data_IF_725934562805
#
_entry.id   IF_725934562805
#
_cell.length_a   1.000
_cell.length_b   1.000
_cell.length_c   1.000
_cell.angle_alpha   90.00
_cell.angle_beta   90.00
_cell.angle_gamma   90.00
#
_symmetry.space_group_name_H-M   'P 1'
#
loop_
_entity.id
_entity.type
_entity.pdbx_description
1 polymer ?
#
# COMPACT_ATOMS: atom_id res chain seq x y z
N UNK A 1 -7.28 -2.86 60.83
CA UNK A 1 -7.10 -4.09 60.47
C UNK A 1 -6.67 -3.63 58.77
N UNK A 2 -5.19 -3.77 58.60
CA UNK A 2 -4.93 -3.73 57.18
C UNK A 2 -5.27 -5.35 56.73
N UNK A 3 -5.48 -5.01 55.09
CA UNK A 3 -5.38 -6.57 54.30
C UNK A 3 -4.42 -7.09 53.83
N UNK A 4 -3.61 -8.24 54.23
CA UNK A 4 -2.35 -8.56 54.21
C UNK A 4 -2.18 -8.43 52.64
N UNK A 5 -1.36 -7.69 52.23
CA UNK A 5 -0.61 -7.78 50.96
C UNK A 5 -0.36 -8.68 50.26
N UNK A 6 -0.25 -9.63 49.72
CA UNK A 6 0.11 -10.52 48.74
C UNK A 6 1.60 -10.42 48.30
N UNK A 7 2.84 -10.04 48.65
CA UNK A 7 3.80 -10.49 48.44
C UNK A 7 4.42 -11.40 47.75
N UNK A 8 3.90 -11.63 46.59
CA UNK A 8 4.61 -12.43 45.54
C UNK A 8 6.18 -12.32 45.42
N UNK A 9 6.96 -13.01 44.91
CA UNK A 9 8.35 -12.72 44.75
C UNK A 9 8.72 -12.54 42.98
N UNK A 10 9.23 -11.37 42.62
CA UNK A 10 8.77 -11.19 41.10
C UNK A 10 9.34 -12.38 39.65
N UNK A 11 9.84 -13.54 40.84
CA UNK A 11 9.81 -14.72 39.86
C UNK A 11 8.54 -15.66 39.73
N UNK A 12 7.89 -15.74 40.40
CA UNK A 12 6.16 -16.24 40.39
C UNK A 12 5.65 -15.47 39.82
N UNK A 13 5.35 -14.57 40.04
CA UNK A 13 4.82 -13.01 39.38
C UNK A 13 4.56 -13.57 37.57
N UNK A 14 6.23 -13.43 37.51
CA UNK A 14 6.54 -13.88 36.00
C UNK A 14 5.82 -14.90 35.27
N UNK A 15 6.30 -16.27 36.27
CA UNK A 15 5.86 -17.69 35.43
C UNK A 15 4.11 -17.38 35.99
N UNK A 16 3.15 -16.68 36.58
CA UNK A 16 1.73 -17.01 36.46
C UNK A 16 1.31 -15.99 35.40
N UNK A 17 1.75 -14.91 34.94
CA UNK A 17 1.74 -14.20 33.97
C UNK A 17 1.92 -14.64 32.57
N UNK A 18 3.13 -15.77 32.31
CA UNK A 18 3.80 -16.16 30.86
C UNK A 18 2.74 -17.25 31.42
N UNK A 19 1.91 -18.34 32.26
CA UNK A 19 1.02 -19.02 32.31
C UNK A 19 -0.83 -18.54 31.88
N UNK A 20 -0.84 -16.98 32.35
CA UNK A 20 -2.18 -16.65 32.02
C UNK A 20 -1.94 -16.06 30.53
N UNK A 21 -0.65 -15.51 30.04
CA UNK A 21 -0.96 -15.07 29.05
C UNK A 21 -0.62 -16.24 27.63
N UNK A 22 -0.22 -17.64 28.18
CA UNK A 22 -0.66 -18.54 27.24
C UNK A 22 -2.18 -19.43 27.12
N UNK A 23 -3.15 -18.87 28.29
CA UNK A 23 -4.48 -19.01 28.63
C UNK A 23 -5.47 -18.17 27.70
N UNK A 24 -4.81 -16.99 27.14
CA UNK A 24 -5.64 -16.30 26.52
C UNK A 24 -5.56 -16.35 24.76
N UNK A 25 -6.37 -15.96 23.94
CA UNK A 25 -6.97 -16.64 22.74
C UNK A 25 -5.39 -15.63 22.14
N UNK A 26 -4.61 -16.07 21.13
CA UNK A 26 -3.39 -15.37 20.19
C UNK A 26 -4.80 -14.12 19.91
N UNK A 27 -4.55 -12.42 19.81
CA UNK A 27 -5.27 -11.51 19.56
C UNK A 27 -3.99 -11.13 18.46
N UNK A 28 -4.00 -12.17 17.22
CA UNK A 28 -3.60 -12.29 16.38
C UNK A 28 -3.81 -11.02 15.49
N UNK A 29 -3.52 -9.63 15.42
CA UNK A 29 -4.09 -8.55 15.07
C UNK A 29 -4.16 -9.07 13.54
N UNK A 30 -5.15 -9.13 12.87
CA UNK A 30 -5.57 -9.37 11.45
C UNK A 30 -4.54 -8.39 10.43
N UNK A 31 -3.22 -8.78 10.09
CA UNK A 31 -2.37 -7.83 9.00
C UNK A 31 -3.28 -7.22 8.46
N UNK A 32 -2.77 -5.30 8.42
CA UNK A 32 -3.57 -4.78 7.85
C UNK A 32 -3.88 -5.22 6.92
N UNK A 33 -4.95 -5.19 5.71
CA UNK A 33 -5.07 -5.43 4.82
C UNK A 33 -4.17 -4.56 3.64
N UNK A 34 -3.12 -5.30 3.28
CA UNK A 34 -2.56 -4.76 2.85
C UNK A 34 -2.98 -3.20 1.56
N UNK A 35 -3.03 -1.95 2.25
CA UNK A 35 -3.57 -0.70 1.48
C UNK A 35 -3.79 -1.45 -0.27
N UNK A 36 -4.95 -2.11 -0.48
CA UNK A 36 -5.29 -2.42 -1.87
C UNK A 36 -5.04 -1.39 -2.78
N UNK A 37 -3.96 -0.97 -3.12
CA UNK A 37 -4.49 -0.20 -4.44
C UNK A 37 -5.55 -0.56 -5.35
N UNK A 38 -6.51 -0.09 -4.67
CA UNK A 38 -8.00 -0.21 -5.51
C UNK A 38 -7.48 1.17 -6.88
N UNK A 39 -6.72 0.63 -7.98
CA UNK A 39 -6.61 1.43 -9.05
C UNK A 39 -8.51 1.37 -9.66
N UNK A 40 -8.66 2.67 -9.06
CA UNK A 40 -10.09 2.63 -9.85
C UNK A 40 -9.71 3.12 -11.29
N UNK A 41 -10.64 1.85 -12.08
CA UNK A 41 -10.41 1.68 -13.89
C UNK A 41 -11.36 2.48 -13.87
N UNK A 42 -11.41 3.60 -14.04
CA UNK A 42 -11.65 5.10 -14.99
C UNK A 42 -11.75 4.77 -16.05
N UNK A 43 -12.20 4.67 -16.99
CA UNK A 43 -12.38 4.53 -18.91
C UNK A 43 -12.54 6.10 -19.39
N UNK A 44 -11.77 6.80 -20.11
CA UNK A 44 -11.37 7.86 -20.57
C UNK A 44 -11.89 7.94 -21.96
N UNK A 45 -12.38 8.52 -22.93
CA UNK A 45 -12.62 8.72 -24.19
C UNK A 45 -12.13 9.71 -24.59
N UNK A 46 -11.47 10.05 -26.02
CA UNK A 46 -10.88 10.76 -26.87
C UNK A 46 -11.41 10.71 -27.99
N UNK A 47 -11.69 11.60 -29.07
CA UNK A 47 -11.42 11.84 -30.53
C UNK A 47 -9.97 10.90 -31.02
N UNK A 48 -10.32 9.94 -32.19
CA UNK A 48 -9.04 9.44 -32.87
C UNK A 48 -8.07 10.13 -33.09
N UNK A 49 -8.25 11.08 -33.19
CA UNK A 49 -6.72 12.28 -33.54
C UNK A 49 -6.41 12.21 -32.38
N UNK A 50 -6.59 12.15 -31.39
CA UNK A 50 -5.92 12.58 -29.60
C UNK A 50 -5.34 11.31 -29.73
N UNK A 51 -6.06 9.72 -29.80
CA UNK A 51 -5.07 8.61 -29.24
C UNK A 51 -4.23 8.87 -30.61
N UNK A 52 -4.32 9.21 -31.44
CA UNK A 52 -2.86 8.42 -32.69
C UNK A 52 -1.74 9.40 -31.81
N UNK A 53 -2.02 10.90 -31.36
CA UNK A 53 -1.19 11.65 -31.10
C UNK A 53 -0.73 10.84 -29.64
N UNK A 54 -0.99 10.60 -28.61
CA UNK A 54 -1.00 9.92 -27.61
C UNK A 54 0.46 8.56 -28.07
N UNK A 55 -0.48 7.90 -28.95
CA UNK A 55 0.33 6.83 -29.53
C UNK A 55 1.72 7.33 -29.89
N UNK A 56 2.12 8.52 -30.68
CA UNK A 56 3.14 8.82 -31.04
C UNK A 56 4.06 9.59 -30.02
N UNK A 57 3.21 10.12 -28.87
CA UNK A 57 4.02 10.21 -27.16
C UNK A 57 4.36 9.63 -26.91
N UNK A 58 3.89 8.76 -26.49
CA UNK A 58 4.22 7.24 -25.81
C UNK A 58 5.49 7.03 -26.76
N UNK A 59 6.06 6.63 -28.35
CA UNK A 59 6.56 6.32 -28.74
C UNK A 59 7.98 7.27 -28.35
N UNK A 60 7.95 8.62 -28.50
CA UNK A 60 9.07 9.62 -28.60
C UNK A 60 9.43 9.52 -27.18
N UNK A 61 8.84 9.41 -25.83
CA UNK A 61 8.80 9.51 -24.46
C UNK A 61 9.94 8.39 -24.02
N UNK A 62 9.30 7.14 -24.58
CA UNK A 62 9.23 5.63 -23.94
C UNK A 62 8.18 5.81 -22.36
N UNK A 63 7.19 6.78 -22.72
CA UNK A 63 6.35 6.50 -21.24
C UNK A 63 5.02 5.72 -22.06
N UNK A 64 4.22 5.62 -20.53
CA UNK A 64 3.18 5.02 -20.83
C UNK A 64 2.42 6.12 -21.33
N UNK A 65 0.93 5.34 -22.13
CA UNK A 65 0.21 6.75 -22.75
C UNK A 65 -0.79 7.63 -21.59
N UNK A 66 -1.20 6.83 -20.19
CA UNK A 66 -1.46 7.03 -19.35
C UNK A 66 -0.68 7.88 -18.53
N UNK A 67 0.27 7.80 -18.43
CA UNK A 67 0.98 8.43 -17.38
C UNK A 67 1.09 10.12 -18.52
N UNK A 68 1.54 10.10 -19.68
CA UNK A 68 1.15 10.91 -20.97
C UNK A 68 -0.16 11.80 -20.35
N UNK A 69 -1.17 11.22 -20.11
CA UNK A 69 -2.30 12.07 -20.28
C UNK A 69 -2.44 12.28 -18.54
N UNK A 70 -2.00 11.65 -17.53
CA UNK A 70 -2.16 12.16 -16.55
C UNK A 70 -1.14 13.21 -16.12
N UNK A 71 -0.33 13.58 -16.50
CA UNK A 71 0.51 14.62 -16.44
C UNK A 71 -0.06 15.83 -17.43
N UNK A 72 -0.38 16.28 -18.64
CA UNK A 72 -1.44 17.19 -19.10
C UNK A 72 -2.65 17.09 -17.84
N UNK A 73 -3.08 16.00 -17.27
CA UNK A 73 -4.55 17.08 -16.95
C UNK A 73 -3.86 17.59 -15.19
N UNK A 74 -2.65 16.92 -14.57
CA UNK A 74 -1.92 18.01 -13.21
C UNK A 74 -1.73 19.30 -13.58
N UNK A 75 -1.36 19.54 -15.22
CA UNK A 75 -0.60 20.55 -15.54
C UNK A 75 -1.99 21.75 -15.86
N UNK A 76 -2.72 20.99 -16.09
CA UNK A 76 -4.54 21.52 -16.45
C UNK A 76 -4.96 21.94 -14.92
N UNK A 77 -4.38 21.52 -13.73
CA UNK A 77 -5.20 21.85 -12.09
C UNK A 77 -5.35 20.80 -12.14
N UNK A 78 -5.81 19.45 -12.65
CA UNK A 78 -6.28 18.47 -11.69
C UNK A 78 -5.27 17.78 -10.17
N UNK A 79 -6.05 17.54 -9.33
CA UNK A 79 -5.09 17.12 -7.76
C UNK A 79 -4.58 15.81 -8.40
N UNK A 80 -3.59 15.61 -9.18
CA UNK A 80 -3.03 14.29 -9.36
C UNK A 80 -2.01 13.68 -8.72
N UNK A 81 -2.01 12.85 -7.58
CA UNK A 81 -0.66 12.90 -6.82
C UNK A 81 0.51 11.77 -7.88
N UNK A 82 2.17 12.60 -7.15
CA UNK A 82 3.03 12.24 -7.86
C UNK A 82 3.46 10.75 -8.17
N UNK A 83 2.69 9.93 -7.07
CA UNK A 83 3.27 8.27 -7.17
C UNK A 83 2.16 7.82 -8.48
N UNK A 84 1.19 8.90 -9.09
CA UNK A 84 0.49 7.92 -10.06
C UNK A 84 0.89 8.36 -11.48
N UNK A 85 2.06 8.80 -11.40
CA UNK A 85 2.53 9.28 -12.64
C UNK A 85 4.06 8.82 -12.84
N UNK A 86 4.24 7.49 -12.23
CA UNK A 86 5.39 6.62 -12.60
C UNK A 86 4.76 5.39 -12.70
N UNK A 87 5.63 5.41 -13.97
CA UNK A 87 5.53 3.83 -14.87
C UNK A 87 5.31 2.39 -14.06
N UNK A 88 4.26 2.35 -13.89
CA UNK A 88 4.20 0.29 -13.43
C UNK A 88 4.94 -0.72 -14.27
N UNK A 89 5.63 -0.52 -15.48
CA UNK A 89 6.72 -1.30 -15.55
C UNK A 89 7.56 -1.42 -15.11
N UNK A 90 7.96 -0.22 -14.52
CA UNK A 90 9.47 -0.12 -13.59
C UNK A 90 9.44 -0.83 -12.14
N UNK A 91 8.13 -1.25 -11.92
CA UNK A 91 7.90 -1.27 -10.30
C UNK A 91 8.38 -3.10 -10.04
N UNK A 92 8.29 -4.16 -10.92
CA UNK A 92 9.16 -5.50 -11.16
C UNK A 92 10.57 -5.94 -11.26
N UNK A 93 11.21 -5.80 -9.98
CA UNK A 93 11.81 -6.83 -10.22
C UNK A 93 11.61 -7.97 -9.92
N UNK A 94 11.66 -8.42 -11.26
CA UNK A 94 11.36 -10.08 -11.35
C UNK A 94 12.30 -10.83 -10.63
N UNK A 95 12.37 -11.19 -9.06
CA UNK A 95 12.94 -12.14 -8.50
C UNK A 95 13.66 -13.15 -9.06
N UNK A 96 13.94 -13.65 -9.37
CA UNK A 96 14.60 -14.31 -9.83
C UNK A 96 15.18 -15.39 -8.74
N UNK A 97 14.39 -16.13 -8.45
CA UNK A 97 14.31 -17.63 -7.76
C UNK A 97 15.36 -18.27 -8.27
N UNK A 98 16.40 -17.86 -7.92
CA UNK A 98 18.22 -19.43 -8.17
C UNK A 98 17.66 -20.46 -7.02
#
# INVERSE_FOLDING_TARGET
KPLPGLRLKGQDLKAALDQEARALPSLTLPAEPAAGRTREARSMSFPTYVWQWLRQQSKLHDEPQNVIVLKALKDAGCPIPDHHLIDGRLKKPRGRAT
#
